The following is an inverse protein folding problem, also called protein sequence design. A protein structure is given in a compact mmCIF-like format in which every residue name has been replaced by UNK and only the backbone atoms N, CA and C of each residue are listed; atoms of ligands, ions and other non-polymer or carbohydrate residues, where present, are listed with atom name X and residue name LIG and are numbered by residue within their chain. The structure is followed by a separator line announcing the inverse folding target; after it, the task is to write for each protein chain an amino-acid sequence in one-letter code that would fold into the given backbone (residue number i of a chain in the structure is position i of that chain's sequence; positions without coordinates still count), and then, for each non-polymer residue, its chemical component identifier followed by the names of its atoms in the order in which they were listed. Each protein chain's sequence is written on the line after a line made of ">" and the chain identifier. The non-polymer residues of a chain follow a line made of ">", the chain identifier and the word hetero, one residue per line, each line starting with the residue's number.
data_IF_556647516704
#
_entry.id   IF_556647516704
#
_cell.length_a   1.000
_cell.length_b   1.000
_cell.length_c   1.000
_cell.angle_alpha   90.00
_cell.angle_beta   90.00
_cell.angle_gamma   90.00
#
_symmetry.space_group_name_H-M   'P 1'
#
loop_
_entity.id
_entity.type
_entity.pdbx_description
1 polymer ?
#
# COMPACT_ATOMS: atom_id res chain seq x y z
N UNK A 1 -4.75 17.90 2.58
CA UNK A 1 -3.89 18.53 3.15
C UNK A 1 -3.52 19.68 3.42
N UNK A 2 -3.01 20.51 1.75
CA UNK A 2 -3.37 21.82 1.69
C UNK A 2 -4.93 22.71 2.25
N UNK A 3 -6.14 22.10 1.73
CA UNK A 3 -7.03 22.50 2.08
C UNK A 3 -7.46 22.56 3.83
N UNK A 4 -7.12 20.99 4.34
CA UNK A 4 -7.28 21.24 5.88
C UNK A 4 -6.07 21.67 6.46
N UNK A 5 -5.32 21.84 6.12
CA UNK A 5 -4.22 22.68 6.92
C UNK A 5 -5.16 24.56 6.85
N UNK A 6 -5.24 25.08 5.88
CA UNK A 6 -5.85 26.20 5.63
C UNK A 6 -6.88 26.49 6.98
N UNK A 7 -8.10 25.23 6.20
CA UNK A 7 -9.49 25.51 7.65
C UNK A 7 -8.98 24.77 9.00
N UNK A 8 -7.44 24.55 9.30
CA UNK A 8 -7.15 24.44 10.42
C UNK A 8 -6.29 25.93 11.29
N UNK A 9 -5.73 26.45 10.23
CA UNK A 9 -5.21 28.09 10.71
C UNK A 9 -6.53 29.05 10.75
N UNK A 10 -7.58 29.24 9.74
CA UNK A 10 -8.42 29.78 10.01
C UNK A 10 -9.42 29.58 11.37
N UNK A 11 -9.19 28.57 11.64
CA UNK A 11 -10.09 27.83 13.54
C UNK A 11 -9.04 28.20 14.33
N UNK A 12 -7.52 28.39 13.95
CA UNK A 12 -6.62 28.65 15.12
C UNK A 12 -6.66 29.99 15.90
N UNK A 13 -6.90 30.37 17.04
CA UNK A 13 -6.00 31.28 17.78
C UNK A 13 -4.99 32.25 17.35
N UNK A 14 -4.24 32.08 16.28
CA UNK A 14 -3.24 32.61 15.79
C UNK A 14 -3.81 33.87 14.75
N UNK A 15 -4.77 32.97 13.86
CA UNK A 15 -5.36 33.70 12.83
C UNK A 15 -6.49 34.56 13.53
N UNK A 16 -7.40 34.15 14.31
CA UNK A 16 -9.03 34.42 15.03
C UNK A 16 -8.63 35.81 15.91
N UNK A 17 -7.71 35.26 16.74
CA UNK A 17 -7.47 36.04 18.18
C UNK A 17 -6.12 37.22 18.01
N UNK A 18 -5.34 36.44 17.60
CA UNK A 18 -3.89 37.30 17.44
C UNK A 18 -3.92 38.26 16.20
N UNK A 19 -4.74 37.92 15.03
CA UNK A 19 -4.79 38.29 13.77
C UNK A 19 -3.31 38.14 13.18
N UNK A 20 -2.94 37.60 13.07
CA UNK A 20 -1.16 37.22 12.78
C UNK A 20 -1.90 36.58 10.88
N UNK A 21 -0.96 36.74 10.08
CA UNK A 21 -1.56 36.28 8.87
C UNK A 21 -1.27 34.66 8.82
N UNK A 22 -1.25 33.97 8.04
CA UNK A 22 -1.48 32.10 8.56
C UNK A 22 0.27 32.20 7.78
N UNK A 23 0.85 32.84 7.46
CA UNK A 23 2.23 32.88 7.26
C UNK A 23 3.12 33.11 8.00
N UNK A 24 2.66 33.96 9.10
CA UNK A 24 3.27 34.28 10.67
C UNK A 24 3.19 33.55 11.11
N UNK A 25 2.10 32.75 11.52
CA UNK A 25 1.68 31.40 11.92
C UNK A 25 2.02 30.40 12.02
N UNK A 26 2.84 30.20 10.76
CA UNK A 26 3.80 28.92 10.16
C UNK A 26 4.98 29.29 10.98
N UNK A 27 5.80 30.31 10.86
CA UNK A 27 7.05 30.53 11.73
C UNK A 27 7.44 30.63 12.63
N UNK A 28 8.25 29.54 13.42
CA UNK A 28 8.68 29.95 14.88
C UNK A 28 8.45 31.22 15.35
N UNK A 29 8.33 31.70 16.22
CA UNK A 29 8.10 30.52 17.78
C UNK A 29 6.70 30.44 17.84
N UNK A 30 5.68 31.56 16.64
CA UNK A 30 4.10 30.41 16.89
C UNK A 30 3.78 29.56 16.25
N UNK A 31 4.51 28.82 15.78
CA UNK A 31 4.11 27.60 15.16
C UNK A 31 4.13 26.00 16.14
N UNK A 32 4.64 26.80 17.07
CA UNK A 32 4.88 25.84 18.81
C UNK A 32 3.84 26.01 19.65
N UNK A 33 2.81 27.32 19.78
CA UNK A 33 1.81 27.62 20.39
C UNK A 33 0.48 26.98 19.58
N UNK A 34 0.57 26.84 18.32
CA UNK A 34 -0.44 26.24 17.38
C UNK A 34 -1.01 24.51 17.83
N UNK A 35 -2.38 24.94 17.78
CA UNK A 35 -2.86 23.14 18.04
C UNK A 35 -2.40 21.75 17.50
N UNK A 36 -2.00 21.11 18.30
CA UNK A 36 -1.64 19.49 17.83
C UNK A 36 -2.19 19.65 16.65
N UNK A 37 -3.40 19.43 16.36
CA UNK A 37 -3.90 18.55 14.99
C UNK A 37 -3.10 19.77 13.42
N UNK A 38 -3.52 20.97 13.62
CA UNK A 38 -2.29 22.35 12.74
C UNK A 38 -1.21 21.90 13.37
N UNK A 39 -0.55 21.13 14.12
CA UNK A 39 0.95 20.92 13.81
C UNK A 39 1.63 19.67 13.16
N UNK A 40 0.73 18.83 13.01
CA UNK A 40 0.54 17.64 12.31
C UNK A 40 0.23 17.91 10.67
N UNK A 41 -0.28 18.88 10.69
CA UNK A 41 -0.84 19.42 9.31
C UNK A 41 0.39 19.54 8.19
N UNK A 42 1.10 20.61 9.60
CA UNK A 42 2.12 21.32 9.38
C UNK A 42 3.50 20.72 8.67
N UNK A 43 3.74 19.85 9.81
CA UNK A 43 4.60 18.46 9.43
C UNK A 43 4.21 17.66 8.02
N UNK A 44 3.12 17.26 8.06
CA UNK A 44 2.69 16.09 6.96
C UNK A 44 2.60 17.17 4.97
N UNK A 45 2.58 18.36 5.21
CA UNK A 45 2.32 19.19 4.00
C UNK A 45 3.86 19.67 3.60
N UNK A 46 4.72 19.95 4.75
CA UNK A 46 6.31 19.93 4.16
C UNK A 46 6.72 18.39 4.37
N UNK A 47 6.19 17.73 4.43
CA UNK A 47 6.68 16.17 3.52
C UNK A 47 6.23 15.96 2.55
N UNK A 48 4.64 16.35 2.20
CA UNK A 48 4.34 16.61 0.78
C UNK A 48 4.48 17.53 -0.28
N UNK A 49 5.04 18.41 0.30
CA UNK A 49 5.95 19.19 -0.37
C UNK A 49 7.07 18.66 -1.13
N UNK A 50 8.13 18.28 -0.19
CA UNK A 50 9.43 17.72 -0.15
C UNK A 50 9.50 16.94 -1.37
N UNK A 51 8.04 16.11 -0.85
CA UNK A 51 8.49 14.66 -2.29
C UNK A 51 7.71 14.87 -3.38
N UNK A 52 7.51 16.41 -3.37
CA UNK A 52 6.72 17.06 -4.81
C UNK A 52 8.58 17.58 -5.29
N UNK A 53 8.79 17.76 -5.03
CA UNK A 53 10.68 18.27 -5.86
C UNK A 53 11.04 17.02 -5.79
N UNK A 54 11.48 16.46 -4.54
CA UNK A 54 12.25 14.75 -4.92
C UNK A 54 12.13 13.88 -5.92
N UNK A 55 13.06 13.59 -6.84
CA UNK A 55 13.08 13.21 -8.26
C UNK A 55 12.92 11.55 -7.90
N UNK A 56 13.27 11.02 -6.94
CA UNK A 56 12.88 10.16 -6.55
C UNK A 56 11.39 9.59 -6.24
N UNK A 57 10.93 10.47 -5.50
CA UNK A 57 9.30 9.76 -5.16
C UNK A 57 8.63 10.48 -6.59
N UNK A 58 9.16 11.28 -7.58
CA UNK A 58 8.17 11.91 -8.74
C UNK A 58 7.29 10.68 -9.81
N UNK A 59 8.13 9.27 -9.87
CA UNK A 59 8.01 8.65 -10.47
C UNK A 59 6.53 7.51 -9.42
N UNK A 60 7.24 7.27 -8.06
CA UNK A 60 6.60 6.11 -7.36
C UNK A 60 5.49 7.03 -6.17
N UNK A 61 5.48 8.03 -6.85
CA UNK A 61 4.04 8.74 -5.86
C UNK A 61 4.97 9.37 -3.97
N UNK A 62 3.77 10.19 -3.57
CA UNK A 62 4.89 10.73 -2.69
C UNK A 62 3.99 9.69 -1.21
N UNK A 63 3.14 8.73 -1.42
CA UNK A 63 2.24 8.01 -1.14
C UNK A 63 3.23 7.56 0.03
N UNK A 64 2.83 6.88 1.44
CA UNK A 64 4.04 6.31 2.43
C UNK A 64 3.34 4.72 1.61
N UNK A 65 5.08 4.11 1.63
CA UNK A 65 4.32 2.57 0.93
C UNK A 65 3.09 1.84 2.06
N UNK A 66 3.09 1.75 3.02
CA UNK A 66 1.99 1.29 3.45
C UNK A 66 0.82 1.41 3.45
N UNK A 67 0.16 2.95 2.86
CA UNK A 67 -1.34 3.08 2.80
C UNK A 67 -1.26 2.69 1.17
N UNK A 68 -0.23 2.39 -0.07
CA UNK A 68 -0.69 1.96 -1.16
C UNK A 68 -0.57 -0.12 -0.51
N UNK A 69 0.30 -0.32 -0.48
CA UNK A 69 -0.05 -1.88 0.30
C UNK A 69 -1.27 -1.83 1.32
N UNK A 70 -1.90 -1.18 1.28
CA UNK A 70 -3.69 -1.03 2.88
C UNK A 70 -4.25 -1.29 1.65
N UNK A 71 -4.62 -0.32 0.66
CA UNK A 71 -5.17 0.09 -0.25
C UNK A 71 -5.61 -0.97 -1.58
N UNK A 72 -3.93 -2.07 -1.80
CA UNK A 72 -3.67 -3.28 -2.83
C UNK A 72 -4.10 -4.70 -2.09
N UNK A 73 -4.04 -4.57 -0.41
CA UNK A 73 -4.72 -5.48 0.41
C UNK A 73 -6.26 -5.62 0.30
N UNK A 74 -7.20 -4.36 0.20
CA UNK A 74 -8.07 -4.33 0.63
C UNK A 74 -9.13 -4.62 -1.10
N UNK A 75 -8.26 -4.59 -1.90
CA UNK A 75 -8.52 -5.37 -3.50
C UNK A 75 -8.62 -6.28 -3.91
N UNK A 76 -7.46 -6.91 -3.14
CA UNK A 76 -6.96 -8.26 -3.70
C UNK A 76 -7.36 -9.18 -2.67
N UNK A 77 -7.35 -8.96 -1.25
CA UNK A 77 -7.96 -9.90 -0.39
C UNK A 77 -6.08 -10.55 -0.18
N UNK A 78 -5.11 -10.64 -0.45
CA UNK A 78 -3.51 -10.97 -0.17
C UNK A 78 -2.90 -10.31 0.75
N UNK A 79 -2.84 -11.60 1.42
CA UNK A 79 -2.13 -11.59 2.94
C UNK A 79 -0.95 -10.71 3.26
N UNK A 80 -1.28 -9.60 4.92
CA UNK A 80 0.14 -8.46 4.93
C UNK A 80 1.27 -9.63 5.02
N UNK A 81 1.82 -10.41 4.24
CA UNK A 81 3.14 -10.89 4.44
C UNK A 81 3.74 -10.70 3.14
N UNK A 82 4.65 -9.59 3.26
CA UNK A 82 5.12 -9.32 2.38
C UNK A 82 6.72 -9.76 1.92
N UNK A 83 7.60 -10.24 1.32
CA UNK A 83 8.49 -10.51 0.60
C UNK A 83 8.69 -9.79 -0.39
N UNK A 84 9.98 -8.93 -0.50
CA UNK A 84 9.89 -8.07 -1.98
C UNK A 84 8.86 -7.56 -2.50
N UNK A 85 8.24 -7.15 -1.84
CA UNK A 85 6.58 -6.23 -2.28
C UNK A 85 5.80 -7.28 -3.22
N UNK A 86 6.07 -8.16 -3.10
CA UNK A 86 4.58 -9.74 -3.51
C UNK A 86 4.40 -10.22 -2.43
N UNK A 87 2.92 -10.46 -2.16
CA UNK A 87 2.28 -11.08 -1.33
C UNK A 87 2.80 -12.69 -1.26
N UNK A 88 3.33 -13.15 -0.28
CA UNK A 88 3.98 -14.67 -0.47
C UNK A 88 2.69 -15.37 -0.79
N UNK A 89 1.84 -15.42 -1.26
CA UNK A 89 0.67 -16.48 -1.92
C UNK A 89 0.33 -16.03 -3.38
N UNK A 90 0.61 -14.86 -3.77
CA UNK A 90 -0.06 -14.08 -5.12
C UNK A 90 0.00 -15.19 -5.94
N UNK A 91 0.94 -15.71 -6.23
CA UNK A 91 1.50 -16.35 -7.30
C UNK A 91 1.48 -18.21 -7.45
N UNK A 92 1.21 -18.59 -6.31
CA UNK A 92 1.07 -20.41 -5.88
C UNK A 92 -0.16 -20.84 -5.69
N UNK A 93 -0.75 -19.71 -4.99
CA UNK A 93 -2.39 -20.34 -4.38
C UNK A 93 -3.25 -20.20 -5.15
N UNK A 94 -3.75 -21.49 -6.22
CA UNK A 94 -4.84 -21.60 -6.79
C UNK A 94 -6.55 -22.05 -5.83
N UNK A 95 -7.37 -20.84 -5.75
CA UNK A 95 -8.52 -21.00 -5.58
C UNK A 95 -9.29 -22.46 -5.55
N UNK A 96 -8.97 -23.38 -4.35
CA UNK A 96 -9.56 -24.36 -4.23
C UNK A 96 -11.25 -24.56 -3.21
N UNK A 97 -12.27 -25.48 -3.94
CA UNK A 97 -13.28 -25.97 -3.76
C UNK A 97 -13.63 -26.68 -2.79
N UNK A 98 -12.35 -27.24 -2.46
CA UNK A 98 -12.44 -28.32 -1.11
C UNK A 98 -13.51 -29.65 -1.89
N UNK A 99 -13.35 -29.77 -3.15
CA UNK A 99 -13.92 -30.93 -3.83
C UNK A 99 -12.52 -31.26 -5.10
N UNK A 100 -11.65 -31.22 -4.87
CA UNK A 100 -11.19 -31.54 -6.33
C UNK A 100 -10.46 -32.90 -5.88
N UNK A 101 -10.24 -34.12 -6.67
CA UNK A 101 -10.11 -35.37 -7.10
C UNK A 101 -8.51 -34.74 -6.08
N UNK A 102 -7.63 -36.16 -5.65
CA UNK A 102 -6.32 -36.29 -5.12
C UNK A 102 -5.79 -36.04 -6.68
N UNK A 103 -4.60 -35.52 -6.64
CA UNK A 103 -3.46 -35.43 -7.89
C UNK A 103 -2.58 -36.74 -7.93
N UNK A 104 -2.62 -37.63 -8.89
CA UNK A 104 -2.54 -38.74 -9.87
C UNK A 104 -0.82 -38.63 -9.68
N UNK A 105 -0.68 -39.40 -9.07
CA UNK A 105 0.72 -39.91 -8.95
C UNK A 105 1.17 -40.06 -10.47
N UNK A 106 2.72 -39.46 -10.36
CA UNK A 106 3.27 -39.27 -11.65
C UNK A 106 3.67 -40.72 -12.22
N UNK A 107 4.22 -41.81 -11.27
CA UNK A 107 4.30 -43.01 -11.44
C UNK A 107 2.99 -43.92 -11.97
N UNK A 108 1.90 -43.84 -11.48
CA UNK A 108 0.95 -44.52 -11.95
C UNK A 108 0.49 -43.99 -13.46
N UNK A 109 0.81 -42.94 -13.37
CA UNK A 109 0.13 -42.34 -15.12
C UNK A 109 1.58 -42.85 -16.52
N UNK A 110 2.72 -42.74 -15.81
CA UNK A 110 3.88 -43.64 -16.37
C UNK A 110 3.53 -44.70 -16.77
N UNK A 111 3.25 -45.78 -15.68
CA UNK A 111 3.35 -47.07 -16.01
C UNK A 111 1.61 -47.70 -16.84
N UNK A 112 0.44 -46.54 -16.43
CA UNK A 112 -0.41 -46.64 -17.65
C UNK A 112 -0.06 -46.51 -18.69
N UNK A 113 0.65 -45.27 -19.24
CA UNK A 113 1.01 -44.89 -20.89
C UNK A 113 2.30 -46.15 -20.99
N UNK A 114 3.04 -46.90 -20.30
CA UNK A 114 3.98 -47.92 -20.23
C UNK A 114 3.20 -49.01 -20.88
N UNK A 115 1.79 -49.97 -20.32
CA UNK A 115 1.00 -50.78 -20.25
C UNK A 115 0.35 -50.41 -21.75
N UNK A 116 -0.08 -48.85 -22.06
CA UNK A 116 -0.91 -48.64 -23.19
C UNK A 116 -0.16 -48.84 -24.80
N UNK A 117 1.15 -48.50 -24.47
CA UNK A 117 2.07 -48.74 -25.59
C UNK A 117 2.95 -50.19 -25.79
N UNK A 118 2.79 -51.17 -24.55
CA UNK A 118 2.78 -52.59 -24.80
C UNK A 118 1.76 -53.52 -25.48
N UNK A 119 0.49 -52.60 -25.33
CA UNK A 119 -0.46 -53.47 -25.93
C UNK A 119 -1.15 -53.18 -27.24
N UNK A 120 -0.66 -51.59 -27.95
CA UNK A 120 -0.52 -51.46 -29.00
C UNK A 120 0.96 -51.82 -29.86
N UNK A 121 1.92 -52.68 -29.13
CA UNK A 121 2.62 -52.97 -29.92
C UNK A 121 2.28 -54.91 -29.92
N UNK A 122 1.56 -55.20 -28.81
CA UNK A 122 1.09 -56.49 -29.37
C UNK A 122 -0.06 -56.81 -30.50
N UNK A 123 -0.59 -55.37 -30.88
CA UNK A 123 -1.66 -56.03 -32.16
C UNK A 123 -1.25 -55.91 -33.29
#
# INVERSE_FOLDING_TARGET
>A
MRAALAQCLQESECVMVQRHTAAECLRSPLAETLPTKCQQLKKGFGECRRGMIDMRKRFRGNQPITFKSLESTEKSGEGYQLYAGRSAFAGAVRKTDGNEPEPQDWREVENEKYRKEQESQKK
#
